data_IF_521804671954
#
_entry.id   IF_521804671954
#
_cell.length_a   1.000
_cell.length_b   1.000
_cell.length_c   1.000
_cell.angle_alpha   90.00
_cell.angle_beta   90.00
_cell.angle_gamma   90.00
#
_symmetry.space_group_name_H-M   'P 1'
#
loop_
_entity.id
_entity.type
_entity.pdbx_description
1 polymer ?
#
# COMPACT_ATOMS: atom_id res chain seq x y z
N UNK A 1 15.57 30.25 13.61
CA UNK A 1 14.61 29.09 12.50
C UNK A 1 15.13 27.98 13.16
N UNK A 2 14.09 26.94 13.90
CA UNK A 2 14.48 25.67 14.67
C UNK A 2 13.74 24.66 13.62
N UNK A 3 14.49 23.50 12.98
CA UNK A 3 13.68 22.72 12.27
C UNK A 3 14.04 21.43 12.89
N UNK A 4 12.47 20.88 13.22
CA UNK A 4 12.02 19.42 13.81
C UNK A 4 12.03 18.27 13.32
N UNK A 5 13.19 17.63 12.53
CA UNK A 5 13.01 16.63 11.79
C UNK A 5 13.81 15.94 12.58
N UNK A 6 13.74 14.30 12.90
CA UNK A 6 14.35 13.12 13.74
C UNK A 6 15.43 12.80 12.68
N UNK A 7 15.27 12.79 11.64
CA UNK A 7 16.18 12.02 10.16
C UNK A 7 17.35 13.20 10.15
N UNK A 8 17.38 14.01 10.76
CA UNK A 8 18.55 14.60 10.78
C UNK A 8 20.09 14.12 11.15
N UNK A 9 21.21 14.47 10.77
CA UNK A 9 22.41 13.96 10.72
C UNK A 9 22.57 14.13 12.60
N UNK A 10 22.18 15.41 12.56
CA UNK A 10 22.33 16.41 14.08
C UNK A 10 21.63 15.55 15.15
N UNK A 11 20.62 15.02 14.60
CA UNK A 11 19.67 14.95 15.81
C UNK A 11 19.56 13.23 16.28
N UNK A 12 19.96 13.38 18.36
CA UNK A 12 20.03 12.56 18.70
C UNK A 12 18.57 11.77 19.12
N UNK A 13 17.04 11.49 18.31
CA UNK A 13 16.15 11.28 18.98
C UNK A 13 16.20 9.97 18.50
N UNK A 14 15.74 8.85 19.03
CA UNK A 14 16.10 7.49 19.19
C UNK A 14 14.81 6.65 17.96
N UNK A 15 13.62 7.39 17.54
CA UNK A 15 13.11 6.75 16.48
C UNK A 15 13.19 8.01 15.40
N UNK A 16 13.65 7.44 14.00
CA UNK A 16 13.88 8.59 12.65
C UNK A 16 12.35 7.94 11.88
N UNK A 17 11.59 6.73 12.37
CA UNK A 17 10.46 6.18 11.72
C UNK A 17 9.19 7.27 12.41
N UNK A 18 9.05 8.46 12.41
CA UNK A 18 7.88 9.01 12.60
C UNK A 18 7.27 9.56 11.16
N UNK A 19 5.96 9.49 11.60
CA UNK A 19 5.62 10.52 10.45
C UNK A 19 5.34 11.90 10.73
N UNK A 20 5.13 13.21 9.81
CA UNK A 20 4.97 14.26 9.77
C UNK A 20 4.20 14.71 10.81
N UNK A 21 2.58 13.85 10.76
CA UNK A 21 2.08 14.45 11.77
C UNK A 21 2.35 13.55 13.32
N UNK A 22 2.95 11.84 13.17
CA UNK A 22 3.73 12.07 14.67
C UNK A 22 4.97 12.69 15.15
N UNK A 23 5.59 13.09 14.38
CA UNK A 23 6.38 14.87 15.18
C UNK A 23 5.70 15.92 15.92
N UNK A 24 4.97 16.40 14.32
CA UNK A 24 3.72 17.33 15.90
C UNK A 24 3.07 16.78 16.71
N UNK A 25 2.59 15.83 17.12
CA UNK A 25 2.20 15.09 17.83
C UNK A 25 3.56 15.15 19.58
N UNK A 26 4.42 14.18 19.25
CA UNK A 26 6.14 14.43 20.01
C UNK A 26 6.09 15.91 20.28
N UNK A 27 6.30 16.48 19.36
CA UNK A 27 6.26 18.51 20.19
C UNK A 27 5.08 18.92 20.51
N UNK A 28 3.53 18.56 20.84
CA UNK A 28 2.68 18.69 21.68
C UNK A 28 2.78 17.82 22.78
N UNK A 29 3.21 16.71 22.91
CA UNK A 29 3.74 15.72 24.27
C UNK A 29 4.87 16.96 25.12
N UNK A 30 6.07 17.33 24.13
CA UNK A 30 6.59 18.24 25.26
C UNK A 30 6.01 19.82 25.48
N UNK A 31 5.25 20.16 24.73
CA UNK A 31 4.78 21.25 25.17
C UNK A 31 3.86 20.93 26.26
N UNK A 32 3.36 20.25 26.12
CA UNK A 32 2.14 19.94 27.40
C UNK A 32 3.08 19.72 28.47
N UNK A 33 4.00 18.56 28.28
CA UNK A 33 4.46 18.53 30.04
C UNK A 33 5.57 19.62 30.04
N UNK A 34 5.87 20.78 29.50
CA UNK A 34 6.19 22.05 30.15
C UNK A 34 5.76 22.68 30.44
N UNK A 35 4.44 22.61 30.22
CA UNK A 35 3.66 23.56 30.34
C UNK A 35 2.29 23.17 31.53
N UNK A 36 2.26 21.74 32.71
CA UNK A 36 1.75 21.05 33.21
C UNK A 36 0.14 20.45 32.64
N UNK A 37 0.14 20.48 31.45
CA UNK A 37 -1.17 20.17 30.80
C UNK A 37 -1.55 18.74 30.89
N UNK A 38 -2.42 18.23 31.28
CA UNK A 38 -2.42 16.72 31.11
C UNK A 38 -2.74 16.00 29.99
N UNK A 39 -1.90 14.76 29.53
CA UNK A 39 -1.33 14.33 28.15
C UNK A 39 -2.71 13.74 27.83
N UNK A 40 -3.57 13.36 28.58
CA UNK A 40 -4.90 13.02 28.54
C UNK A 40 -5.77 13.87 27.11
N UNK A 41 -5.80 15.08 27.22
CA UNK A 41 -6.22 16.33 26.35
C UNK A 41 -5.58 15.87 25.07
N UNK A 42 -3.86 15.45 24.38
CA UNK A 42 -3.57 15.17 23.44
C UNK A 42 -4.39 13.76 22.87
N UNK A 43 -4.76 12.80 23.48
CA UNK A 43 -5.33 11.61 23.11
C UNK A 43 -6.40 11.73 22.15
N UNK A 44 -7.33 13.04 21.67
CA UNK A 44 -8.25 13.29 20.40
C UNK A 44 -7.50 13.31 19.42
N UNK A 45 -5.73 13.21 19.01
CA UNK A 45 -5.39 13.95 18.13
C UNK A 45 -4.42 12.07 17.63
N UNK A 46 -4.90 10.91 18.21
CA UNK A 46 -4.20 10.44 18.01
C UNK A 46 -4.80 9.63 16.34
N UNK A 47 -6.29 9.91 16.51
CA UNK A 47 -6.74 9.29 14.56
C UNK A 47 -6.06 9.79 14.15
N UNK A 48 -5.49 11.36 14.03
CA UNK A 48 -5.07 11.87 13.24
C UNK A 48 -3.69 11.28 12.94
N UNK A 49 -2.98 10.98 14.30
CA UNK A 49 -1.69 10.16 13.79
C UNK A 49 -1.62 9.00 12.97
N UNK A 50 -2.50 8.08 13.63
CA UNK A 50 -2.63 6.54 13.42
C UNK A 50 -2.56 6.68 11.72
N UNK A 51 -3.67 7.77 11.31
CA UNK A 51 -4.26 8.29 9.69
C UNK A 51 -2.76 8.48 8.93
N UNK A 52 -2.10 9.42 9.71
CA UNK A 52 -0.72 9.52 8.88
C UNK A 52 0.21 8.47 8.49
N UNK A 53 0.29 7.93 9.81
CA UNK A 53 1.43 7.00 10.13
C UNK A 53 0.83 5.95 8.90
N UNK A 54 -0.15 5.82 8.61
CA UNK A 54 -0.35 4.42 7.67
C UNK A 54 -0.62 5.05 6.19
N UNK A 55 -1.53 6.29 5.84
CA UNK A 55 -0.96 6.85 4.57
C UNK A 55 0.41 6.96 3.95
N UNK A 56 1.52 7.61 4.56
CA UNK A 56 2.54 7.86 4.51
C UNK A 56 3.25 6.35 4.42
N UNK A 57 2.86 5.62 4.29
CA UNK A 57 3.53 3.88 4.86
C UNK A 57 4.64 4.23 5.65
N UNK A 58 4.92 4.63 6.82
CA UNK A 58 6.38 4.60 7.86
C UNK A 58 6.23 3.61 8.31
N UNK A 59 6.84 3.10 8.95
CA UNK A 59 7.22 2.19 9.76
C UNK A 59 6.18 1.76 11.14
N UNK A 60 5.86 0.66 10.99
CA UNK A 60 5.21 0.19 12.00
C UNK A 60 5.64 -0.77 13.13
N UNK A 61 6.71 0.38 13.81
CA UNK A 61 7.73 -0.52 14.69
C UNK A 61 7.49 0.95 16.38
N UNK A 62 7.98 0.39 16.84
CA UNK A 62 8.31 1.28 18.30
C UNK A 62 7.50 2.21 18.47
N UNK A 63 7.36 3.71 18.18
CA UNK A 63 6.68 4.81 18.89
C UNK A 63 5.21 3.98 17.70
N UNK A 64 5.50 4.36 16.64
CA UNK A 64 4.59 4.55 15.52
C UNK A 64 3.85 2.99 15.75
N UNK A 65 4.01 2.19 16.40
CA UNK A 65 3.02 0.83 16.89
C UNK A 65 2.48 0.97 17.32
N UNK A 66 3.02 1.99 18.49
CA UNK A 66 1.86 2.64 19.65
C UNK A 66 0.73 3.25 19.60
N UNK A 67 1.43 4.33 18.82
CA UNK A 67 0.49 5.61 18.43
C UNK A 67 -0.44 5.18 17.58
N UNK A 68 -0.19 4.12 16.71
CA UNK A 68 -1.16 3.77 15.60
C UNK A 68 -2.30 2.47 16.39
N UNK A 69 -1.60 1.92 17.40
CA UNK A 69 -2.58 1.23 18.09
C UNK A 69 -3.27 1.96 18.96
N UNK A 70 -3.25 2.69 19.86
CA UNK A 70 -4.27 3.97 20.25
C UNK A 70 -4.89 4.89 19.41
N UNK A 71 -3.76 5.05 18.55
CA UNK A 71 -4.65 5.90 17.57
C UNK A 71 -6.28 5.26 16.84
N UNK A 72 -6.03 3.76 16.29
CA UNK A 72 -6.83 2.88 15.82
C UNK A 72 -8.08 2.88 16.74
N UNK A 73 -7.68 2.75 18.23
CA UNK A 73 -8.57 2.71 19.44
C UNK A 73 -9.73 4.03 19.24
N UNK A 74 -8.98 4.78 19.44
CA UNK A 74 -9.48 6.52 19.29
C UNK A 74 -10.83 6.57 17.80
N UNK A 75 -10.10 6.03 16.49
CA UNK A 75 -10.85 5.97 15.37
C UNK A 75 -11.89 4.65 15.50
N UNK A 76 -12.13 3.89 16.30
CA UNK A 76 -12.92 3.01 16.34
C UNK A 76 -14.06 3.55 17.25
N UNK A 77 -13.68 4.22 18.54
CA UNK A 77 -14.46 4.50 19.30
C UNK A 77 -14.90 6.14 19.21
N UNK A 78 -14.55 6.67 18.91
CA UNK A 78 -14.91 8.44 19.08
C UNK A 78 -13.87 9.27 17.78
N UNK A 79 -14.22 8.90 16.57
CA UNK A 79 -13.52 9.49 15.28
C UNK A 79 -14.04 10.91 15.67
N UNK A 80 -13.26 11.72 15.00
CA UNK A 80 -13.48 13.25 14.61
C UNK A 80 -14.53 13.26 13.53
N UNK A 81 -15.47 14.29 13.70
CA UNK A 81 -16.11 14.29 12.56
C UNK A 81 -15.90 14.10 11.16
N UNK A 82 -15.02 14.66 10.69
CA UNK A 82 -14.12 14.52 9.20
C UNK A 82 -13.74 12.77 8.74
N UNK A 83 -13.33 12.60 9.90
CA UNK A 83 -12.58 11.06 9.79
C UNK A 83 -13.91 10.47 9.34
N UNK A 84 -14.66 10.38 10.63
CA UNK A 84 -16.04 9.74 10.42
C UNK A 84 -16.80 10.11 9.07
N UNK A 85 -17.10 10.80 8.79
CA UNK A 85 -17.61 11.75 7.54
C UNK A 85 -17.25 10.83 5.78
N UNK A 86 -15.45 10.26 6.18
CA UNK A 86 -14.77 9.61 5.28
C UNK A 86 -14.79 8.27 5.94
N UNK A 87 -14.94 7.79 6.65
CA UNK A 87 -15.23 6.63 6.57
C UNK A 87 -16.77 6.18 6.18
N UNK A 88 -17.98 6.77 6.64
CA UNK A 88 -19.26 6.58 6.26
C UNK A 88 -19.57 6.76 4.80
N UNK A 89 -18.76 7.19 3.82
CA UNK A 89 -18.61 7.43 2.07
C UNK A 89 -17.67 6.46 1.98
N UNK A 90 -16.84 5.48 2.68
CA UNK A 90 -16.14 4.68 2.51
C UNK A 90 -16.62 3.35 2.38
N UNK A 91 -18.31 3.28 3.26
CA UNK A 91 -18.51 1.84 3.39
C UNK A 91 -17.65 0.97 4.33
N UNK A 92 -17.03 1.89 5.39
CA UNK A 92 -16.63 1.23 6.45
C UNK A 92 -17.11 1.98 8.07
N UNK A 93 -16.39 1.18 8.74
CA UNK A 93 -16.98 1.92 10.30
C UNK A 93 -18.75 1.29 10.02
N UNK A 94 -19.13 0.51 9.82
CA UNK A 94 -20.55 0.07 10.32
C UNK A 94 -20.62 -0.31 11.25
N UNK A 95 -21.92 -1.36 12.00
CA UNK A 95 -21.67 -2.17 13.27
C UNK A 95 -21.32 -3.19 13.05
N UNK A 96 -20.26 -3.59 14.19
CA UNK A 96 -19.33 -4.68 14.36
C UNK A 96 -18.47 -4.41 13.52
N UNK A 97 -17.70 -3.59 12.42
CA UNK A 97 -16.51 -3.30 11.75
C UNK A 97 -15.50 -2.61 12.28
N UNK A 98 -13.75 -3.49 13.01
CA UNK A 98 -13.55 -2.58 13.47
C UNK A 98 -12.21 -1.92 12.51
N UNK A 99 -11.98 -0.62 12.43
CA UNK A 99 -11.01 -0.32 11.16
C UNK A 99 -9.72 -0.96 11.62
N UNK A 100 -9.06 -1.27 10.45
CA UNK A 100 -7.44 -1.44 10.71
C UNK A 100 -6.88 -1.09 9.82
N UNK A 101 -5.50 -0.79 9.96
CA UNK A 101 -4.04 -0.02 9.09
C UNK A 101 -4.58 -0.17 7.48
N UNK A 102 -4.78 -1.40 7.45
CA UNK A 102 -5.11 -1.47 5.84
C UNK A 102 -6.25 -0.63 5.36
N UNK A 103 -7.30 -0.84 5.91
CA UNK A 103 -8.44 0.11 5.61
C UNK A 103 -8.24 1.63 5.34
N UNK A 104 -7.24 2.32 6.36
CA UNK A 104 -6.99 3.31 6.22
C UNK A 104 -6.53 3.55 5.10
N UNK A 105 -5.02 2.44 4.84
CA UNK A 105 -4.53 2.99 3.51
C UNK A 105 -5.44 2.82 2.18
N UNK A 106 -6.08 1.66 2.30
CA UNK A 106 -6.82 1.61 1.20
C UNK A 106 -8.19 2.34 0.55
N UNK A 107 -8.38 3.10 2.05
CA UNK A 107 -10.14 3.30 2.17
C UNK A 107 -9.77 4.93 2.24
N UNK A 108 -8.90 5.54 3.06
CA UNK A 108 -9.15 6.68 4.13
C UNK A 108 -8.41 7.52 3.30
N UNK A 109 -6.75 6.97 3.32
CA UNK A 109 -5.96 7.86 2.91
C UNK A 109 -5.67 8.57 1.23
N UNK A 110 -6.12 7.66 0.84
CA UNK A 110 -6.32 7.54 -0.90
C UNK A 110 -7.31 8.97 -1.33
N UNK A 111 -8.51 9.27 -0.15
CA UNK A 111 -9.23 10.50 -0.88
C UNK A 111 -8.92 11.07 0.24
N UNK A 112 -8.24 11.56 1.12
CA UNK A 112 -7.54 12.31 2.17
C UNK A 112 -6.24 13.14 0.34
N UNK A 113 -5.82 12.06 0.16
CA UNK A 113 -4.60 12.10 -1.05
C UNK A 113 -5.40 12.66 -2.41
N UNK A 114 -6.08 12.73 -2.47
CA UNK A 114 -6.80 12.79 -3.53
C UNK A 114 -6.99 14.74 -3.94
N UNK A 115 -7.71 15.05 -3.24
CA UNK A 115 -7.78 16.54 -2.44
C UNK A 115 -6.41 16.94 -2.99
N UNK A 116 -5.32 16.72 -2.52
CA UNK A 116 -3.78 17.35 -2.67
C UNK A 116 -3.42 17.24 -4.40
N UNK A 117 -4.40 15.91 -4.98
CA UNK A 117 -3.17 15.51 -5.95
C UNK A 117 -4.08 16.08 -7.98
N UNK A 118 -5.46 16.38 -7.24
CA UNK A 118 -6.54 16.70 -8.05
C UNK A 118 -6.72 18.18 -8.02
N UNK A 119 -6.94 18.78 -7.00
CA UNK A 119 -7.50 20.49 -6.43
C UNK A 119 -6.50 21.13 -5.80
N UNK A 120 -6.41 20.85 -4.37
CA UNK A 120 -6.04 21.35 -3.24
C UNK A 120 -6.23 20.94 -1.84
N UNK A 121 -5.30 20.72 -1.77
CA UNK A 121 -4.97 19.95 0.06
C UNK A 121 -5.97 20.78 1.14
N UNK A 122 -6.32 21.81 1.06
CA UNK A 122 -6.85 22.62 1.68
C UNK A 122 -8.01 22.34 1.77
N UNK A 123 -8.87 21.68 0.97
CA UNK A 123 -10.27 21.03 1.60
C UNK A 123 -10.13 19.95 2.54
N UNK A 124 -9.16 19.18 2.22
CA UNK A 124 -8.66 17.77 3.02
C UNK A 124 -8.28 18.43 4.82
N UNK A 125 -7.54 19.60 5.10
CA UNK A 125 -7.28 20.05 5.95
C UNK A 125 -8.78 20.32 6.77
N UNK A 126 -9.14 21.19 5.57
CA UNK A 126 -10.43 21.83 6.28
C UNK A 126 -11.79 20.28 7.08
N UNK A 127 -11.62 19.55 6.16
CA UNK A 127 -12.27 18.09 6.52
C UNK A 127 -11.63 17.45 7.94
N UNK A 128 -10.29 17.74 7.86
CA UNK A 128 -9.87 16.79 9.35
C UNK A 128 -9.94 17.77 11.02
N UNK A 129 -9.88 19.12 10.57
CA UNK A 129 -10.31 20.44 11.74
C UNK A 129 -11.80 20.55 11.95
N UNK A 130 -12.79 20.07 10.81
CA UNK A 130 -14.11 20.81 11.83
C UNK A 130 -14.42 19.85 12.24
N UNK A 131 -15.27 20.22 13.54
CA UNK A 131 -16.10 20.02 14.63
C UNK A 131 -17.57 19.73 14.07
N UNK A 132 -18.33 20.10 13.23
CA UNK A 132 -19.65 20.50 12.73
C UNK A 132 -19.56 19.22 11.62
N UNK A 133 -20.69 18.27 12.09
CA UNK A 133 -20.88 17.11 11.57
C UNK A 133 -21.36 16.97 9.97
N UNK A 134 -22.10 18.66 9.84
CA UNK A 134 -23.17 18.75 8.66
C UNK A 134 -22.13 19.15 7.59
N UNK A 135 -20.87 20.01 8.17
CA UNK A 135 -20.31 20.12 7.52
C UNK A 135 -18.97 19.25 7.13
N UNK A 136 -18.70 18.39 7.79
CA UNK A 136 -18.10 17.50 7.48
C UNK A 136 -18.36 16.34 6.32
N UNK A 137 -19.87 16.39 6.42
CA UNK A 137 -20.09 15.32 5.38
C UNK A 137 -20.38 16.18 4.00
N UNK A 138 -20.35 17.50 3.90
CA UNK A 138 -20.05 18.08 2.45
C UNK A 138 -19.46 17.97 2.06
N UNK A 139 -18.00 18.26 2.87
CA UNK A 139 -16.59 18.70 1.84
C UNK A 139 -15.96 17.15 2.41
N UNK A 140 -16.72 15.71 2.78
CA UNK A 140 -16.22 14.45 2.62
C UNK A 140 -17.05 14.11 1.30
N UNK A 141 -17.93 14.58 0.74
CA UNK A 141 -18.61 13.96 -0.33
C UNK A 141 -17.90 14.92 -1.57
N UNK A 142 -17.30 16.15 -1.09
CA UNK A 142 -16.37 16.42 -2.45
C UNK A 142 -14.75 16.10 -2.63
N UNK A 143 -14.53 15.51 -1.13
CA UNK A 143 -13.47 15.15 -1.44
C UNK A 143 -13.30 13.45 -2.24
N UNK A 144 -14.47 12.70 -1.98
CA UNK A 144 -14.41 11.51 -2.21
C UNK A 144 -14.88 11.81 -4.11
N UNK A 145 -15.16 13.02 -4.61
CA UNK A 145 -15.68 12.55 -5.86
C UNK A 145 -14.19 13.33 -6.51
N UNK A 146 -13.16 13.74 -5.75
CA UNK A 146 -11.90 14.02 -6.32
C UNK A 146 -10.99 12.78 -6.22
N UNK A 147 -11.43 11.61 -5.59
CA UNK A 147 -10.78 10.18 -5.12
C UNK A 147 -11.73 9.89 -6.36
N UNK A 148 -12.77 9.69 -6.75
CA UNK A 148 -13.21 8.74 -7.89
C UNK A 148 -12.92 9.18 -9.26
N UNK A 149 -12.56 10.71 -9.20
CA UNK A 149 -12.06 11.39 -10.60
C UNK A 149 -10.32 10.90 -10.21
N UNK A 150 -9.76 11.08 -9.46
CA UNK A 150 -8.40 10.61 -9.73
C UNK A 150 -8.38 8.74 -9.99
N UNK A 151 -9.30 7.92 -9.45
CA UNK A 151 -9.20 6.45 -10.35
C UNK A 151 -9.68 6.66 -11.21
N UNK A 152 -10.55 7.35 -11.94
CA UNK A 152 -10.63 7.05 -13.68
C UNK A 152 -9.84 7.82 -14.27
N UNK A 153 -8.61 8.74 -13.81
CA UNK A 153 -7.81 9.06 -14.60
C UNK A 153 -6.77 8.38 -14.22
N UNK A 154 -6.58 7.81 -13.30
CA UNK A 154 -5.45 6.69 -12.95
C UNK A 154 -5.80 5.02 -14.31
N UNK A 155 -7.30 5.17 -13.91
CA UNK A 155 -7.44 3.82 -15.15
C UNK A 155 -7.07 3.74 -16.49
N UNK A 156 -7.56 5.33 -17.34
CA UNK A 156 -7.10 5.93 -18.07
C UNK A 156 -5.83 5.60 -18.36
N UNK A 157 -4.98 6.52 -18.12
CA UNK A 157 -3.55 6.35 -17.81
C UNK A 157 -2.69 4.83 -17.92
N UNK A 158 -3.24 4.51 -16.92
CA UNK A 158 -2.82 2.68 -17.33
C UNK A 158 -3.37 1.88 -18.49
N UNK A 159 -4.27 2.09 -18.49
CA UNK A 159 -4.77 1.53 -20.14
C UNK A 159 -3.58 1.68 -21.24
N UNK A 160 -3.55 3.51 -21.25
CA UNK A 160 -2.54 4.07 -22.45
C UNK A 160 -1.38 3.34 -22.03
N UNK A 161 -0.70 3.34 -20.90
CA UNK A 161 0.33 2.78 -20.51
C UNK A 161 0.61 1.23 -20.92
N UNK A 162 -0.61 0.16 -20.62
CA UNK A 162 -0.10 -0.78 -20.93
C UNK A 162 -0.53 -0.98 -22.48
N UNK A 163 -0.96 -0.02 -22.96
CA UNK A 163 -1.26 0.40 -24.87
C UNK A 163 -0.12 -0.08 -25.49
N UNK A 164 0.93 1.24 -25.04
CA UNK A 164 2.36 1.81 -25.97
C UNK A 164 2.84 0.66 -25.18
N UNK A 165 3.13 0.00 -23.99
CA UNK A 165 3.97 -1.04 -23.69
C UNK A 165 3.27 -2.38 -24.88
N UNK A 166 2.38 -2.86 -25.08
CA UNK A 166 2.17 -3.38 -26.19
C UNK A 166 2.47 -3.39 -27.25
N UNK A 167 2.74 -2.19 -28.30
CA UNK A 167 3.28 -1.61 -29.47
C UNK A 167 4.81 -1.47 -29.33
N UNK A 168 5.54 -1.70 -27.83
CA UNK A 168 7.20 -1.41 -27.90
C UNK A 168 7.40 -3.06 -28.29
N UNK A 169 8.64 -2.76 -29.67
CA UNK A 169 9.19 -3.79 -29.87
C UNK A 169 10.28 -4.35 -28.55
N UNK A 170 10.33 -5.76 -28.58
CA UNK A 170 11.65 -6.20 -27.74
C UNK A 170 11.09 -5.60 -26.18
N UNK A 171 9.93 -5.13 -26.16
CA UNK A 171 9.49 -4.85 -24.38
C UNK A 171 9.86 -5.47 -22.89
N UNK A 172 9.73 -7.06 -23.70
CA UNK A 172 9.20 -7.89 -22.93
C UNK A 172 11.30 -8.55 -22.18
N UNK A 173 12.22 -8.00 -23.13
CA UNK A 173 13.96 -8.69 -22.79
C UNK A 173 14.08 -7.63 -22.31
N UNK A 174 13.52 -6.13 -21.87
CA UNK A 174 14.00 -4.75 -20.95
C UNK A 174 13.71 -4.95 -19.82
N UNK A 175 14.55 -4.34 -18.95
CA UNK A 175 15.14 -4.84 -17.69
C UNK A 175 14.01 -3.42 -16.83
N UNK A 176 13.91 -2.64 -17.68
CA UNK A 176 13.10 -1.28 -17.39
C UNK A 176 12.00 -1.03 -18.25
N UNK A 177 11.15 0.60 -17.66
CA UNK A 177 9.67 0.97 -18.12
C UNK A 177 10.24 2.62 -18.47
N UNK A 178 9.82 2.99 -19.36
CA UNK A 178 10.26 4.25 -19.03
C UNK A 178 9.12 4.71 -20.45
N UNK A 179 7.83 5.45 -19.92
CA UNK A 179 7.25 6.02 -20.54
C UNK A 179 6.83 7.19 -20.56
N UNK A 180 6.55 8.22 -22.11
CA UNK A 180 6.16 9.71 -21.66
C UNK A 180 4.66 9.66 -22.96
N UNK A 181 3.64 10.63 -21.92
CA UNK A 181 2.76 11.15 -23.30
C UNK A 181 2.20 12.71 -22.34
N UNK A 182 2.50 13.50 -23.25
CA UNK A 182 2.03 14.76 -22.80
C UNK A 182 0.80 15.11 -22.35
N UNK A 183 -0.31 14.44 -22.23
CA UNK A 183 -1.47 14.23 -21.93
C UNK A 183 -2.18 13.63 -20.75
N UNK A 184 -1.29 13.36 -19.99
CA UNK A 184 -1.18 12.30 -18.90
C UNK A 184 -0.71 13.57 -17.68
N UNK A 185 -1.99 13.08 -16.36
CA UNK A 185 -1.70 13.85 -15.25
C UNK A 185 -0.97 13.42 -14.36
N UNK A 186 0.19 14.93 -14.15
CA UNK A 186 1.03 14.64 -13.25
C UNK A 186 0.65 14.44 -12.59
N UNK A 187 -0.08 14.66 -11.53
CA UNK A 187 -0.49 13.71 -10.02
C UNK A 187 -0.91 12.78 -9.92
N UNK A 188 -0.72 11.75 -11.14
CA UNK A 188 -0.92 10.53 -11.35
C UNK A 188 -0.39 9.66 -11.58
N UNK A 189 0.85 10.13 -12.11
CA UNK A 189 1.86 9.45 -12.83
C UNK A 189 2.82 8.46 -12.04
N UNK A 190 2.47 8.79 -10.62
CA UNK A 190 3.31 8.41 -9.63
C UNK A 190 2.75 6.82 -9.73
N UNK A 191 1.49 7.09 -9.58
CA UNK A 191 0.39 5.80 -9.03
C UNK A 191 0.78 5.02 -10.26
N UNK A 192 0.68 5.42 -11.36
CA UNK A 192 0.98 4.24 -12.61
C UNK A 192 2.10 3.86 -12.77
N UNK A 193 3.06 4.42 -12.27
CA UNK A 193 4.18 4.07 -11.97
C UNK A 193 4.73 2.77 -11.39
N UNK A 194 3.75 3.21 -10.10
CA UNK A 194 3.68 1.75 -9.11
C UNK A 194 2.90 0.75 -9.52
N UNK A 195 1.79 0.89 -10.24
CA UNK A 195 1.20 -0.26 -11.16
C UNK A 195 1.31 -0.70 -12.65
N UNK A 196 2.43 -0.24 -13.31
CA UNK A 196 3.59 -0.86 -13.67
C UNK A 196 4.45 -1.71 -13.06
N UNK A 197 4.99 -1.32 -12.02
CA UNK A 197 5.97 -2.36 -10.96
C UNK A 197 5.10 -3.78 -10.95
N UNK A 198 4.20 -3.60 -10.16
CA UNK A 198 2.88 -4.49 -9.72
C UNK A 198 2.88 -5.16 -11.09
N UNK A 199 2.63 -5.15 -12.45
CA UNK A 199 2.44 -5.98 -13.21
C UNK A 199 3.75 -6.49 -14.12
N UNK A 200 4.76 -5.70 -13.99
CA UNK A 200 6.05 -5.99 -14.92
C UNK A 200 7.44 -6.37 -14.50
N UNK A 201 7.16 -6.13 -12.70
CA UNK A 201 8.21 -6.07 -11.66
C UNK A 201 9.48 -5.57 -12.08
N UNK A 202 10.10 -4.55 -12.60
CA UNK A 202 10.66 -3.31 -13.04
C UNK A 202 10.90 -2.06 -12.47
N UNK A 203 12.67 -1.61 -12.10
CA UNK A 203 12.50 -0.23 -12.27
C UNK A 203 10.92 0.60 -13.11
N UNK A 204 10.63 1.77 -13.02
CA UNK A 204 9.41 2.10 -13.86
C UNK A 204 9.57 3.65 -13.70
N UNK A 205 9.37 4.54 -15.21
CA UNK A 205 9.66 5.85 -14.79
C UNK A 205 8.36 6.37 -15.94
N UNK A 206 7.37 7.25 -15.49
CA UNK A 206 6.63 7.65 -15.81
C UNK A 206 6.61 9.33 -16.05
N UNK A 207 6.76 9.83 -17.32
CA UNK A 207 7.00 11.10 -17.61
C UNK A 207 5.52 11.56 -18.13
N UNK A 208 5.33 13.22 -17.76
CA UNK A 208 3.95 13.78 -18.93
C UNK A 208 4.94 15.14 -19.17
N UNK A 209 3.46 15.98 -19.80
CA UNK A 209 4.67 17.25 -19.66
C UNK A 209 4.02 17.79 -18.92
N UNK A 210 4.51 19.19 -18.34
CA UNK A 210 4.40 20.02 -17.44
C UNK A 210 4.83 21.70 -17.57
N UNK A 211 4.28 22.64 -17.60
CA UNK A 211 5.39 23.65 -17.97
C UNK A 211 6.22 23.99 -19.35
N UNK A 212 6.16 23.58 -19.83
CA UNK A 212 6.93 23.50 -21.24
C UNK A 212 8.17 22.04 -21.02
N UNK A 213 7.98 21.84 -20.26
CA UNK A 213 9.07 20.52 -19.53
C UNK A 213 8.73 19.12 -19.24
N UNK A 214 9.48 18.00 -19.60
CA UNK A 214 8.65 16.96 -19.55
C UNK A 214 8.76 16.57 -17.72
N UNK A 215 8.11 16.22 -16.89
CA UNK A 215 8.02 15.83 -15.31
C UNK A 215 7.38 14.77 -15.30
N UNK A 216 7.90 13.66 -14.30
CA UNK A 216 7.19 12.61 -13.63
C UNK A 216 7.90 12.21 -12.42
N UNK A 217 7.53 10.79 -12.33
CA UNK A 217 7.77 9.89 -11.18
C UNK A 217 8.56 8.65 -11.40
N UNK A 218 9.59 8.02 -10.87
CA UNK A 218 10.48 6.54 -10.93
C UNK A 218 10.11 5.85 -9.93
N UNK A 219 9.56 4.96 -9.71
CA UNK A 219 9.39 3.60 -9.22
C UNK A 219 10.16 2.83 -9.18
N UNK A 220 10.49 2.25 -7.73
CA UNK A 220 11.43 0.74 -7.87
C UNK A 220 10.99 -0.80 -7.29
N UNK A 221 11.53 -1.48 -7.91
CA UNK A 221 11.41 -2.66 -7.32
C UNK A 221 12.22 -2.99 -5.88
N UNK A 222 12.05 -4.02 -5.25
CA UNK A 222 12.25 -4.05 -3.71
C UNK A 222 14.49 -4.44 -4.22
N UNK A 223 15.73 -4.20 -3.80
CA UNK A 223 16.86 -4.08 -3.35
C UNK A 223 17.78 -3.05 -4.95
N UNK A 224 16.62 -2.98 -5.42
CA UNK A 224 17.17 -1.38 -6.73
C UNK A 224 17.08 -0.26 -6.39
N UNK A 225 18.39 0.35 -6.30
CA UNK A 225 18.09 2.20 -6.03
C UNK A 225 17.89 2.93 -7.51
N UNK A 226 16.88 3.42 -7.43
CA UNK A 226 16.36 4.20 -8.46
C UNK A 226 16.95 5.57 -8.69
N UNK A 227 16.84 6.19 -7.51
CA UNK A 227 18.01 7.58 -7.03
C UNK A 227 19.34 7.44 -7.51
N UNK A 228 19.99 6.61 -7.43
CA UNK A 228 21.76 6.64 -7.70
C UNK A 228 21.34 5.90 -9.26
N UNK A 229 20.43 5.87 -10.32
CA UNK A 229 20.28 5.40 -11.51
C UNK A 229 19.90 6.84 -12.01
N UNK A 230 18.95 7.60 -11.34
CA UNK A 230 18.87 8.63 -11.64
C UNK A 230 20.09 9.83 -11.87
N UNK A 231 20.92 9.68 -10.45
CA UNK A 231 22.31 10.38 -10.57
C UNK A 231 22.84 10.48 -11.59
N UNK A 232 23.33 9.11 -12.34
CA UNK A 232 24.14 8.95 -14.02
C UNK A 232 22.89 9.46 -14.84
N UNK A 233 22.08 10.19 -14.88
CA UNK A 233 21.31 10.63 -15.85
C UNK A 233 21.71 12.59 -15.57
N UNK A 234 22.06 12.56 -14.16
CA UNK A 234 21.69 13.92 -13.85
C UNK A 234 22.18 15.24 -14.97
N UNK A 235 23.08 15.28 -15.93
CA UNK A 235 23.35 16.18 -16.89
C UNK A 235 22.46 16.06 -17.84
N UNK A 236 21.34 15.46 -17.89
CA UNK A 236 20.27 15.66 -18.55
C UNK A 236 18.95 16.36 -18.00
N UNK A 237 19.07 16.20 -16.41
CA UNK A 237 17.50 16.73 -15.63
C UNK A 237 17.90 18.24 -15.51
N UNK A 238 16.99 18.63 -15.21
CA UNK A 238 17.13 20.10 -14.87
C UNK A 238 16.27 19.93 -12.81
N UNK A 239 15.82 18.93 -12.63
CA UNK A 239 15.44 18.70 -11.16
C UNK A 239 15.22 17.01 -11.13
N UNK A 240 15.93 16.58 -10.42
CA UNK A 240 15.32 15.03 -9.31
C UNK A 240 16.07 15.23 -7.76
N UNK A 241 14.51 14.40 -7.39
CA UNK A 241 14.97 14.31 -5.75
C UNK A 241 14.26 13.22 -5.14
N UNK A 242 13.86 12.35 -4.42
CA UNK A 242 13.53 11.56 -3.63
C UNK A 242 14.90 10.32 -3.26
N UNK A 243 14.25 8.85 -2.95
CA UNK A 243 15.08 8.28 -2.43
C UNK A 243 15.13 6.72 -3.23
N UNK A 244 15.50 5.41 -2.39
CA UNK A 244 15.78 4.18 -3.20
C UNK A 244 14.81 3.64 -4.20
N UNK A 245 13.69 4.11 -3.71
CA UNK A 245 12.12 3.20 -4.25
C UNK A 245 11.11 4.31 -4.76
N UNK A 246 11.58 5.69 -4.37
CA UNK A 246 10.93 6.54 -5.43
C UNK A 246 11.60 7.82 -5.47
N UNK A 247 11.39 8.48 -7.10
CA UNK A 247 11.83 9.73 -7.19
C UNK A 247 11.04 10.86 -8.04
N UNK A 248 11.20 11.77 -8.34
CA UNK A 248 10.49 12.44 -8.88
C UNK A 248 11.43 12.83 -9.98
N UNK A 249 11.28 13.36 -10.86
CA UNK A 249 12.36 14.08 -12.12
C UNK A 249 11.80 15.22 -13.03
N UNK A 250 12.74 15.95 -13.61
CA UNK A 250 12.03 17.25 -14.47
C UNK A 250 13.17 17.02 -15.55
N UNK A 251 13.01 17.06 -16.86
CA UNK A 251 13.86 17.19 -18.09
C UNK A 251 13.16 18.28 -19.32
N UNK A 252 13.84 18.63 -20.21
CA UNK A 252 13.67 19.06 -21.38
C UNK A 252 13.10 17.99 -21.98
N UNK A 253 11.81 18.20 -22.94
CA UNK A 253 10.99 16.95 -23.71
C UNK A 253 12.41 17.14 -24.49
N UNK A 254 13.10 17.28 -25.63
CA UNK A 254 13.77 16.88 -26.17
C UNK A 254 15.21 15.54 -26.06
N UNK A 255 15.54 15.89 -24.47
CA UNK A 255 16.14 15.01 -24.07
C UNK A 255 15.36 13.59 -23.75
N UNK A 256 14.18 13.08 -23.23
CA UNK A 256 13.55 12.35 -23.41
C UNK A 256 14.22 10.95 -24.34
N UNK A 257 14.62 10.73 -25.49
CA UNK A 257 14.96 9.89 -26.30
C UNK A 257 16.11 9.10 -25.59
N UNK A 258 17.13 10.51 -25.19
CA UNK A 258 18.57 9.85 -24.75
C UNK A 258 18.31 9.18 -23.54
N UNK A 259 17.24 9.92 -22.56
CA UNK A 259 17.18 9.64 -21.64
C UNK A 259 16.73 8.39 -20.97
N UNK A 260 15.96 8.10 -21.73
CA UNK A 260 15.02 6.48 -21.77
C UNK A 260 16.24 5.56 -22.01
N UNK A 261 17.32 5.62 -23.79
CA UNK A 261 17.86 5.03 -23.55
C UNK A 261 19.14 5.07 -22.46
N UNK A 262 19.68 6.29 -21.94
CA UNK A 262 20.64 5.99 -20.81
C UNK A 262 20.37 4.77 -19.43
N UNK A 263 19.04 5.42 -18.86
CA UNK A 263 18.12 4.55 -18.20
C UNK A 263 17.82 3.40 -18.09
N UNK A 264 17.55 3.10 -19.26
CA UNK A 264 17.87 1.88 -19.40
C UNK A 264 19.12 0.68 -19.76
N UNK A 265 20.14 1.11 -20.34
CA UNK A 265 21.71 1.37 -20.02
C UNK A 265 21.86 1.21 -18.99
N UNK A 266 21.33 2.15 -17.76
CA UNK A 266 22.33 1.96 -16.22
C UNK A 266 21.27 0.62 -15.48
N UNK A 267 20.00 0.31 -15.85
CA UNK A 267 19.44 -0.47 -15.33
C UNK A 267 19.49 -1.79 -15.91
N UNK A 268 20.18 -1.88 -17.44
CA UNK A 268 20.55 -3.24 -18.03
C UNK A 268 21.69 -3.87 -16.70
N UNK A 269 22.45 -2.97 -16.65
CA UNK A 269 24.49 -3.17 -16.06
C UNK A 269 23.78 -3.49 -14.42
N UNK A 270 23.46 -3.00 -13.79
CA UNK A 270 22.98 -2.42 -12.43
C UNK A 270 21.92 -3.39 -11.71
N UNK A 271 20.84 -3.40 -12.61
CA UNK A 271 19.79 -4.73 -11.59
C UNK A 271 20.34 -6.23 -11.93
N UNK A 272 20.17 -6.76 -10.95
CA UNK A 272 20.14 -8.48 -11.12
C UNK A 272 19.03 -9.02 -11.36
N UNK A 273 19.44 -9.94 -11.46
CA UNK A 273 18.01 -11.14 -11.97
C UNK A 273 17.50 -11.43 -11.16
N UNK A 274 17.81 -11.88 -9.63
CA UNK A 274 17.13 -11.88 -8.13
C UNK A 274 16.13 -10.65 -8.35
N UNK A 275 16.31 -9.17 -8.00
CA UNK A 275 15.96 -8.24 -8.73
C UNK A 275 14.83 -7.94 -9.51
N UNK A 276 14.70 -8.72 -10.24
CA UNK A 276 13.74 -9.02 -11.52
C UNK A 276 12.57 -10.11 -10.70
N UNK A 277 12.81 -10.76 -10.39
CA UNK A 277 11.72 -11.79 -9.83
C UNK A 277 11.02 -11.32 -8.73
N UNK A 278 9.93 -11.64 -8.51
CA UNK A 278 8.87 -11.25 -7.33
C UNK A 278 9.37 -11.89 -6.30
N UNK A 279 9.43 -11.75 -4.90
CA UNK A 279 9.57 -12.72 -3.71
C UNK A 279 8.52 -12.87 -2.72
N UNK A 280 8.54 -13.86 -2.07
CA UNK A 280 7.36 -13.80 -0.75
C UNK A 280 8.18 -14.18 0.16
N UNK A 281 8.47 -13.63 1.32
CA UNK A 281 9.30 -14.15 2.30
C UNK A 281 8.41 -14.65 3.26
N UNK A 282 8.23 -15.84 3.48
CA UNK A 282 7.91 -16.36 4.38
C UNK A 282 8.23 -17.07 5.80
N UNK A 283 7.54 -17.19 6.65
CA UNK A 283 7.41 -16.58 8.23
C UNK A 283 8.19 -18.06 8.76
N UNK A 284 7.35 -18.80 8.40
CA UNK A 284 7.46 -20.43 8.93
C UNK A 284 6.64 -21.39 7.87
N UNK A 285 6.76 -22.83 7.95
CA UNK A 285 6.25 -23.72 7.12
C UNK A 285 5.72 -24.32 8.44
N UNK A 286 4.08 -24.38 8.58
CA UNK A 286 2.85 -25.23 9.44
C UNK A 286 2.19 -25.72 8.49
N UNK A 287 2.15 -26.61 9.45
CA UNK A 287 0.28 -27.99 8.98
C UNK A 287 -0.84 -26.93 9.79
N UNK A 288 -1.99 -27.61 8.44
CA UNK A 288 -3.37 -26.53 8.25
C UNK A 288 -3.82 -26.98 10.13
N UNK A 289 -3.75 -27.93 10.95
CA UNK A 289 -4.11 -28.64 12.24
C UNK A 289 -3.32 -27.35 13.06
N UNK A 290 -2.60 -26.83 13.11
CA UNK A 290 -1.81 -25.79 14.17
C UNK A 290 -2.92 -24.41 14.16
N UNK A 291 -3.28 -24.26 13.10
CA UNK A 291 -4.29 -22.93 13.21
C UNK A 291 -5.83 -23.29 14.28
N UNK A 292 -5.02 -23.22 15.27
CA UNK A 292 -6.02 -23.15 16.67
C UNK A 292 -6.30 -21.80 17.19
N UNK A 293 -7.92 -21.61 17.50
CA UNK A 293 -7.90 -20.72 18.06
C UNK A 293 -7.47 -20.10 18.81
N UNK A 294 -6.33 -20.56 19.39
CA UNK A 294 -5.31 -20.03 20.26
C UNK A 294 -4.10 -19.49 19.79
N UNK A 295 -3.89 -19.61 18.42
CA UNK A 295 -2.93 -19.69 17.89
C UNK A 295 -3.05 -18.37 17.29
N UNK A 296 -4.16 -18.17 16.87
CA UNK A 296 -5.01 -17.22 16.44
C UNK A 296 -5.22 -16.08 17.70
N UNK A 297 -5.55 -16.01 18.64
CA UNK A 297 -5.42 -15.26 19.59
C UNK A 297 -3.75 -14.50 19.51
N UNK A 298 -3.14 -15.33 19.42
CA UNK A 298 -1.86 -15.03 20.10
C UNK A 298 -1.16 -14.13 18.71
N UNK A 299 -1.68 -14.58 17.44
CA UNK A 299 -1.18 -13.64 16.49
C UNK A 299 -1.55 -12.14 16.14
N UNK A 300 -2.62 -12.38 16.49
CA UNK A 300 -3.59 -10.75 16.98
C UNK A 300 -2.94 -9.81 17.79
N UNK A 301 -2.09 -10.05 18.89
CA UNK A 301 -1.31 -8.91 19.90
C UNK A 301 -0.25 -8.82 18.85
N UNK A 302 0.11 -9.34 17.67
CA UNK A 302 1.55 -8.62 16.83
C UNK A 302 0.55 -7.40 16.19
N UNK A 303 -0.54 -7.43 16.53
CA UNK A 303 -1.21 -5.98 15.52
C UNK A 303 -1.08 -4.25 16.34
N UNK A 304 -0.76 -3.53 15.66
CA UNK A 304 -1.26 -3.50 14.30
C UNK A 304 -0.40 -3.75 13.29
N UNK A 305 -0.91 -4.11 12.10
CA UNK A 305 0.38 -5.02 11.30
C UNK A 305 0.56 -3.75 10.04
N UNK A 306 1.46 -3.55 9.52
CA UNK A 306 1.84 -2.56 8.24
C UNK A 306 3.76 -2.50 8.03
N UNK A 307 4.14 -1.89 7.53
CA UNK A 307 5.37 -1.70 6.76
C UNK A 307 6.16 -2.20 8.39
N UNK A 308 7.61 -2.86 8.17
CA UNK A 308 8.51 -3.29 9.06
C UNK A 308 7.66 -4.27 9.78
N UNK A 309 6.30 -4.47 10.32
CA UNK A 309 5.60 -5.43 11.44
C UNK A 309 4.80 -6.16 10.27
N UNK A 310 4.97 -7.05 9.02
CA UNK A 310 3.45 -7.02 8.29
C UNK A 310 2.95 -8.45 8.93
N UNK A 311 1.89 -8.46 8.34
CA UNK A 311 1.11 -9.83 8.84
C UNK A 311 1.64 -10.90 8.56
N UNK A 312 2.12 -12.18 9.55
CA UNK A 312 3.01 -12.84 8.92
C UNK A 312 2.17 -13.74 7.85
N UNK A 313 3.32 -14.56 7.25
CA UNK A 313 3.26 -15.21 6.18
C UNK A 313 3.74 -16.92 6.31
N UNK A 314 2.46 -17.80 6.10
CA UNK A 314 2.98 -19.18 6.40
C UNK A 314 3.14 -19.69 5.18
N UNK A 315 3.51 -20.82 5.28
CA UNK A 315 3.59 -21.94 4.27
C UNK A 315 2.58 -23.41 4.83
N UNK A 316 2.07 -23.76 3.96
CA UNK A 316 1.70 -25.45 3.87
C UNK A 316 1.75 -25.91 3.15
N UNK A 317 2.63 -27.17 3.53
CA UNK A 317 2.73 -28.52 1.82
C UNK A 317 1.30 -29.33 2.07
N UNK A 318 1.17 -29.98 0.96
CA UNK A 318 0.62 -31.24 0.65
C UNK A 318 -0.78 -30.54 0.85
N UNK A 319 -1.29 -29.72 0.95
CA UNK A 319 -3.02 -29.18 0.99
C UNK A 319 -3.69 -30.11 -0.12
N UNK A 320 -4.80 -30.02 0.23
CA UNK A 320 -6.10 -30.54 -1.11
C UNK A 320 -7.19 -29.91 -0.50
N UNK A 321 -8.08 -29.82 -2.08
CA UNK A 321 -9.45 -29.50 -1.64
C UNK A 321 -10.20 -30.37 -1.23
N UNK A 322 -11.09 -29.56 -0.39
CA UNK A 322 -11.71 -30.25 1.17
C UNK A 322 -13.22 -31.07 0.57
N UNK A 323 -13.26 -30.36 -1.35
CA UNK A 323 -14.71 -29.81 -1.73
C UNK A 323 -15.42 -28.79 -1.86
N UNK A 324 -15.48 -27.92 -2.51
CA UNK A 324 -16.34 -26.93 -2.78
C UNK A 324 -15.50 -25.45 -3.14
N UNK A 325 -14.44 -25.86 -3.56
CA UNK A 325 -13.80 -24.70 -4.16
C UNK A 325 -14.41 -24.46 -5.72
N UNK A 326 -14.74 -22.78 -5.61
CA UNK A 326 -14.99 -22.44 -6.57
C UNK A 326 -14.34 -21.08 -7.26
N UNK A 327 -14.61 -20.71 -8.36
CA UNK A 327 -14.07 -19.63 -9.34
C UNK A 327 -15.15 -18.38 -8.99
N UNK A 328 -14.47 -17.25 -8.59
CA UNK A 328 -15.68 -15.97 -7.78
C UNK A 328 -14.72 -14.92 -8.58
N UNK A 329 -15.85 -13.56 -8.47
CA UNK A 329 -15.16 -12.46 -8.83
C UNK A 329 -16.13 -12.19 -10.37
N UNK A 330 -16.26 -11.07 -11.15
CA UNK A 330 -17.01 -10.88 -12.02
C UNK A 330 -16.25 -11.22 -13.42
N UNK A 331 -15.07 -11.83 -13.30
CA UNK A 331 -14.61 -12.40 -14.49
C UNK A 331 -13.78 -13.88 -14.23
N UNK A 332 -14.21 -14.04 -13.04
CA UNK A 332 -13.76 -15.48 -12.59
C UNK A 332 -12.29 -15.49 -12.21
N UNK A 333 -11.56 -14.67 -11.86
CA UNK A 333 -10.28 -14.04 -12.31
C UNK A 333 -10.01 -14.92 -10.17
N UNK A 334 -11.07 -15.54 -9.10
CA UNK A 334 -10.24 -15.44 -8.17
C UNK A 334 -11.04 -16.84 -7.60
N UNK A 335 -10.11 -17.52 -6.72
CA UNK A 335 -10.52 -18.44 -5.99
C UNK A 335 -10.67 -18.51 -5.10
N UNK A 336 -12.32 -18.51 -4.38
CA UNK A 336 -12.64 -19.13 -3.34
C UNK A 336 -12.41 -20.91 -2.94
N UNK A 337 -11.84 -21.29 -1.64
CA UNK A 337 -11.22 -22.31 -1.56
C UNK A 337 -11.80 -23.09 -0.05
N UNK A 338 -11.99 -24.48 -0.14
CA UNK A 338 -12.20 -25.04 1.26
C UNK A 338 -10.83 -26.18 1.64
N UNK A 339 -9.96 -25.83 2.12
CA UNK A 339 -8.57 -26.31 2.39
C UNK A 339 -8.57 -27.28 3.30
N UNK A 340 -8.00 -28.28 3.06
CA UNK A 340 -7.48 -29.31 4.60
C UNK A 340 -6.05 -30.32 4.08
N UNK A 341 -5.59 -30.64 4.57
CA UNK A 341 -4.33 -31.80 4.35
C UNK A 341 -4.69 -33.11 4.56
N UNK A 342 -4.26 -34.11 3.89
CA UNK A 342 -4.28 -35.47 4.41
C UNK A 342 -4.92 -36.09 4.79
N UNK A 343 -4.30 -35.50 6.69
CA UNK A 343 -4.53 -36.26 7.52
C UNK A 343 -5.94 -36.49 8.30
N UNK A 344 -6.51 -37.23 8.45
CA UNK A 344 -8.14 -37.16 9.07
C UNK A 344 -8.23 -36.21 9.97
N UNK A 345 -7.43 -35.44 10.47
CA UNK A 345 -7.36 -34.63 11.79
C UNK A 345 -7.13 -33.06 11.07
N UNK A 346 -6.81 -32.71 10.23
CA UNK A 346 -7.06 -31.46 9.78
C UNK A 346 -8.55 -30.55 9.94
N UNK A 347 -8.45 -29.80 10.29
CA UNK A 347 -10.03 -29.19 10.18
C UNK A 347 -9.90 -28.39 8.72
N UNK A 348 -11.26 -28.32 7.76
CA UNK A 348 -11.39 -27.08 6.65
C UNK A 348 -10.95 -25.94 6.88
N UNK A 349 -10.44 -24.81 6.12
CA UNK A 349 -10.34 -23.82 6.43
C UNK A 349 -10.81 -23.31 5.26
N UNK A 350 -11.29 -22.34 5.34
CA UNK A 350 -12.20 -21.73 4.39
C UNK A 350 -11.01 -20.47 3.90
N UNK A 351 -10.83 -20.81 2.75
CA UNK A 351 -8.88 -19.86 2.12
C UNK A 351 -9.87 -18.78 0.79
N UNK A 352 -9.50 -17.93 0.46
CA UNK A 352 -9.47 -16.68 -0.96
C UNK A 352 -8.17 -16.94 -1.60
N UNK A 353 -8.25 -17.02 -3.12
CA UNK A 353 -6.99 -16.81 -3.60
C UNK A 353 -7.65 -16.12 -5.24
N UNK A 354 -6.92 -14.23 -4.80
CA UNK A 354 -7.40 -13.19 -5.58
C UNK A 354 -6.32 -13.45 -6.77
N UNK A 355 -6.54 -13.23 -8.14
CA UNK A 355 -6.00 -13.27 -9.34
C UNK A 355 -5.43 -14.59 -9.69
N UNK A 356 -5.45 -15.83 -9.33
CA UNK A 356 -4.79 -16.90 -9.70
C UNK A 356 -5.40 -17.70 -10.19
N UNK A 357 -6.63 -17.76 -10.70
CA UNK A 357 -8.06 -18.28 -11.46
C UNK A 357 -7.54 -20.00 -12.20
N UNK A 358 -5.96 -19.33 -12.85
CA UNK A 358 -5.18 -20.65 -13.41
C UNK A 358 -4.86 -21.66 -13.12
N UNK A 359 -4.77 -21.98 -11.44
CA UNK A 359 -4.38 -23.23 -10.50
C UNK A 359 -5.93 -24.09 -10.86
N UNK A 360 -7.00 -23.11 -10.86
CA UNK A 360 -8.26 -24.05 -10.58
C UNK A 360 -8.43 -25.01 -11.01
N UNK A 361 -7.61 -25.36 -12.15
CA UNK A 361 -8.11 -26.84 -12.61
C UNK A 361 -7.52 -27.98 -12.06
N UNK A 362 -6.24 -27.71 -11.71
CA UNK A 362 -5.36 -28.54 -10.55
C UNK A 362 -5.86 -29.26 -9.34
N UNK A 363 -6.79 -27.73 -8.79
CA UNK A 363 -6.99 -27.83 -7.53
C UNK A 363 -8.10 -29.01 -7.45
N UNK A 364 -8.89 -28.46 -8.60
CA UNK A 364 -10.52 -29.45 -8.88
C UNK A 364 -9.87 -31.14 -9.04
N UNK A 365 -9.04 -31.34 -9.89
CA UNK A 365 -8.19 -32.58 -9.53
C UNK A 365 -7.90 -32.87 -8.57
N UNK A 366 -8.16 -32.92 -7.42
CA UNK A 366 -7.84 -33.25 -5.73
C UNK A 366 -6.63 -33.70 -5.50
N UNK A 367 -5.68 -33.09 -6.87
CA UNK A 367 -3.84 -33.62 -6.11
C UNK A 367 -3.57 -32.11 -5.39
N UNK A 368 -2.54 -32.92 -4.33
CA UNK A 368 -1.86 -31.94 -3.45
C UNK A 368 -1.36 -30.82 -4.11
N UNK A 369 -1.01 -29.75 -3.18
CA UNK A 369 -0.29 -28.38 -3.81
C UNK A 369 0.17 -28.03 -2.50
N UNK A 370 0.94 -26.96 -2.58
CA UNK A 370 1.87 -25.95 -1.42
C UNK A 370 1.34 -25.06 -1.76
N UNK A 371 0.83 -24.38 -0.52
CA UNK A 371 0.21 -22.68 -0.36
C UNK A 371 1.11 -21.87 0.55
N UNK A 372 1.41 -20.48 -0.31
CA UNK A 372 1.63 -19.35 1.54
C UNK A 372 0.34 -18.35 1.83
N UNK A 373 0.27 -18.06 2.70
CA UNK A 373 -1.01 -17.44 2.73
C UNK A 373 -0.71 -16.47 4.12
N UNK A 374 -1.64 -15.31 4.72
CA UNK A 374 -2.13 -15.40 5.86
C UNK A 374 -3.04 -15.84 6.40
N UNK A 375 -3.40 -15.23 7.98
CA UNK A 375 -4.32 -15.86 8.85
C UNK A 375 -5.27 -14.54 8.53
N UNK A 376 -6.65 -14.48 9.12
CA UNK A 376 -7.45 -13.57 8.77
C UNK A 376 -8.78 -13.41 9.79
N UNK A 377 -9.22 -12.79 9.80
CA UNK A 377 -10.44 -13.00 10.58
C UNK A 377 -11.36 -12.74 9.36
N UNK A 378 -12.08 -13.30 8.59
CA UNK A 378 -13.23 -13.24 7.88
C UNK A 378 -14.60 -12.76 9.15
N UNK A 379 -15.28 -11.76 8.32
CA UNK A 379 -16.80 -11.39 9.15
C UNK A 379 -17.52 -11.32 8.25
N UNK A 380 -18.37 -12.47 8.00
CA UNK A 380 -19.78 -12.47 7.13
C UNK A 380 -21.38 -12.26 8.01
N UNK A 381 -21.99 -11.84 7.72
CA UNK A 381 -22.92 -11.84 8.43
C UNK A 381 -23.32 -11.73 9.80
N UNK A 382 -21.94 -11.41 10.53
CA UNK A 382 -21.81 -10.91 11.95
C UNK A 382 -21.16 -12.65 12.72
N UNK A 383 -21.02 -13.66 11.95
CA UNK A 383 -20.14 -14.39 11.85
C UNK A 383 -19.26 -14.52 11.93
N UNK A 384 -17.56 -14.42 12.83
CA UNK A 384 -16.26 -14.44 12.90
C UNK A 384 -15.99 -15.52 12.26
N UNK A 385 -15.34 -16.09 11.48
CA UNK A 385 -14.39 -17.20 11.12
C UNK A 385 -12.60 -16.68 10.84
N UNK A 386 -11.79 -17.73 11.37
CA UNK A 386 -10.73 -17.71 10.58
C UNK A 386 -10.59 -18.00 8.73
N UNK A 387 -10.06 -17.51 8.10
CA UNK A 387 -9.70 -17.58 6.44
C UNK A 387 -8.22 -17.17 6.50
N UNK A 388 -7.78 -18.16 5.47
CA UNK A 388 -6.69 -17.85 4.67
C UNK A 388 -6.70 -16.92 3.35
N UNK A 389 -6.05 -16.14 3.60
CA UNK A 389 -5.62 -15.21 2.57
C UNK A 389 -5.02 -15.86 1.84
N UNK A 390 -4.87 -16.53 0.59
CA UNK A 390 -3.52 -17.11 0.09
C UNK A 390 -3.14 -16.10 -0.95
N UNK A 391 -1.83 -16.19 -0.70
CA UNK A 391 -0.53 -14.93 -1.66
C UNK A 391 0.01 -15.49 -2.39
N UNK A 392 -0.02 -16.92 -2.97
CA UNK A 392 0.42 -17.79 -4.29
C UNK A 392 0.12 -19.60 -3.68
N UNK A 393 0.15 -19.78 -4.81
CA UNK A 393 -0.22 -21.50 -5.23
C UNK A 393 1.48 -22.02 -6.00
N UNK A 394 1.54 -23.08 -5.26
CA UNK A 394 2.68 -24.15 -5.85
C UNK A 394 2.00 -25.72 -6.09
N UNK A 395 1.95 -25.84 -7.80
CA UNK A 395 1.61 -26.93 -8.18
C UNK A 395 2.60 -27.98 -8.71
N UNK A 396 2.90 -29.05 -8.23
CA UNK A 396 4.24 -29.79 -8.40
C UNK A 396 4.12 -30.69 -9.76
#
# INVERSE_FOLDING_TARGET
>A
MAVLDPKREDCNYPFEGLSGCGVGFKMLQAFSKTNDIPLEELYEFLDLVAVSIASDIVPITDENRILTHFGLKQLNTNPRAGLKSIMNISGIGGWNHEIVVEEIVFRIGPRINAAGRIESAKKAIELLVTQDQKKANEIATKVNLCNESRKNIDRHITQDALKMISMEPGFREKKATVLYNSGWHKGVVGIVASRMIEIYHRPTIILTASNGLATGSARSVPGFNVYKALEECSYMLENFGGHQYAAGLTLDIKHIPEFKRRFEEIVERTITEEQLIPHINIDAVIDLNEITPKFFRILKQFQPFGPQNQSPVFAAKNVIDAGGSKLVGSSKEHIKLSLTQSDNNTPVFPGIAFQQSNHFTHIQEGKPFDICFSIEENNFRGTKSIQLNIKDIKTS
#
